data_IF_309528094173
#
_entry.id   IF_309528094173
#
_cell.length_a   1.000
_cell.length_b   1.000
_cell.length_c   1.000
_cell.angle_alpha   90.00
_cell.angle_beta   90.00
_cell.angle_gamma   90.00
#
_symmetry.space_group_name_H-M   'P 1'
#
loop_
_entity.id
_entity.type
_entity.pdbx_description
1 polymer ?
#
# COMPACT_ATOMS: atom_id res chain seq x y z
N UNK A 1 5.64 25.38 -6.56
CA UNK A 1 5.18 24.16 -6.28
C UNK A 1 4.07 23.23 -7.67
N UNK A 2 2.61 23.99 -7.80
CA UNK A 2 2.11 23.32 -9.18
C UNK A 2 2.47 22.91 -10.31
N UNK A 3 3.60 23.53 -10.61
CA UNK A 3 4.10 23.55 -11.86
C UNK A 3 5.05 22.37 -11.82
N UNK A 4 5.78 21.97 -10.66
CA UNK A 4 6.47 21.20 -10.63
C UNK A 4 6.24 19.81 -10.72
N UNK A 5 4.82 19.84 -9.71
CA UNK A 5 3.95 18.40 -9.30
C UNK A 5 3.19 18.37 -11.23
N UNK A 6 3.29 19.35 -12.03
CA UNK A 6 2.21 18.81 -13.30
C UNK A 6 3.54 18.39 -14.00
N UNK A 7 4.99 18.68 -14.04
CA UNK A 7 6.21 18.44 -14.46
C UNK A 7 6.48 16.57 -13.66
N UNK A 8 6.23 16.51 -12.85
CA UNK A 8 6.82 15.27 -12.52
C UNK A 8 5.65 14.39 -12.59
N UNK A 9 4.20 14.62 -12.66
CA UNK A 9 3.20 13.50 -13.31
C UNK A 9 2.69 13.58 -14.70
N UNK A 10 3.34 14.29 -15.12
CA UNK A 10 4.23 14.10 -17.13
C UNK A 10 5.01 13.07 -16.70
N UNK A 11 5.90 12.92 -16.45
CA UNK A 11 7.08 12.38 -16.52
C UNK A 11 6.87 11.00 -15.81
N UNK A 12 6.52 11.02 -14.86
CA UNK A 12 5.40 9.56 -14.66
C UNK A 12 4.77 8.90 -15.43
N UNK A 13 3.57 9.36 -16.00
CA UNK A 13 3.02 8.89 -17.14
C UNK A 13 4.26 8.71 -18.02
N UNK A 14 4.95 9.71 -18.48
CA UNK A 14 5.29 9.54 -19.45
C UNK A 14 6.61 7.98 -19.53
N UNK A 15 7.10 7.88 -18.37
CA UNK A 15 7.73 6.40 -17.87
C UNK A 15 6.95 5.41 -17.90
N UNK A 16 5.73 5.62 -17.33
CA UNK A 16 4.83 4.17 -17.09
C UNK A 16 3.95 3.96 -18.65
N UNK A 17 4.28 4.46 -19.69
CA UNK A 17 3.25 4.49 -21.19
C UNK A 17 5.08 4.06 -22.08
N UNK A 18 5.89 4.27 -21.75
CA UNK A 18 7.75 3.72 -22.15
C UNK A 18 7.76 2.11 -21.48
N UNK A 19 7.51 2.10 -20.50
CA UNK A 19 7.23 0.67 -19.28
C UNK A 19 6.92 -0.57 -20.07
N UNK A 20 5.85 -0.24 -20.36
CA UNK A 20 5.21 -1.20 -21.18
C UNK A 20 5.99 -2.03 -22.57
N UNK A 21 5.97 -1.22 -22.74
CA UNK A 21 7.29 -1.28 -24.38
C UNK A 21 8.46 -2.03 -24.32
N UNK A 22 9.09 -1.62 -22.71
CA UNK A 22 10.27 -1.47 -22.06
C UNK A 22 9.96 -3.34 -21.34
N UNK A 23 8.87 -3.71 -21.48
CA UNK A 23 8.52 -4.76 -20.56
C UNK A 23 8.53 -6.22 -21.65
N UNK A 24 7.85 -5.67 -22.81
CA UNK A 24 7.96 -6.68 -24.13
C UNK A 24 9.58 -6.55 -24.79
N UNK A 25 10.22 -5.90 -24.67
CA UNK A 25 11.40 -5.90 -24.78
C UNK A 25 12.19 -6.68 -23.88
N UNK A 26 12.16 -6.59 -22.66
CA UNK A 26 12.90 -7.43 -21.84
C UNK A 26 12.55 -8.92 -21.78
N UNK A 27 11.13 -9.29 -21.98
CA UNK A 27 10.69 -10.52 -22.48
C UNK A 27 11.09 -11.12 -23.38
N UNK A 28 11.39 -10.48 -24.32
CA UNK A 28 11.87 -10.77 -25.46
C UNK A 28 13.66 -11.20 -25.11
N UNK A 29 14.24 -10.29 -25.20
CA UNK A 29 16.04 -10.20 -23.92
C UNK A 29 15.88 -11.56 -23.20
N UNK A 30 14.87 -12.10 -22.20
CA UNK A 30 15.31 -13.00 -21.30
C UNK A 30 14.97 -14.08 -22.05
N UNK A 31 14.00 -14.34 -22.92
CA UNK A 31 13.62 -15.46 -23.64
C UNK A 31 14.90 -15.68 -24.45
N UNK A 32 15.67 -14.56 -25.31
CA UNK A 32 16.77 -14.97 -25.76
C UNK A 32 18.04 -15.46 -24.74
N UNK A 33 18.36 -14.93 -23.92
CA UNK A 33 19.40 -15.20 -22.49
C UNK A 33 18.90 -16.69 -21.98
N UNK A 34 17.85 -17.22 -21.94
CA UNK A 34 17.09 -18.53 -21.66
C UNK A 34 17.60 -19.51 -22.57
N UNK A 35 17.13 -19.07 -23.81
CA UNK A 35 17.87 -19.88 -25.18
C UNK A 35 19.41 -20.27 -24.94
N UNK A 36 19.80 -19.25 -25.01
CA UNK A 36 21.26 -18.90 -24.59
C UNK A 36 22.08 -19.82 -23.67
N UNK A 37 21.63 -20.34 -22.86
CA UNK A 37 21.77 -20.55 -21.23
C UNK A 37 21.01 -22.15 -21.35
N UNK A 38 20.42 -22.38 -21.87
CA UNK A 38 19.96 -23.75 -21.91
C UNK A 38 20.41 -24.52 -23.09
N UNK A 39 21.37 -23.69 -24.13
CA UNK A 39 21.85 -24.24 -25.31
C UNK A 39 20.42 -24.49 -26.09
N UNK A 40 19.31 -24.06 -25.81
CA UNK A 40 18.06 -24.45 -26.90
C UNK A 40 17.94 -23.24 -28.42
N UNK A 41 17.54 -24.00 -29.28
CA UNK A 41 17.37 -23.15 -31.00
C UNK A 41 16.40 -21.74 -30.05
N UNK A 42 16.65 -20.98 -30.73
CA UNK A 42 15.98 -19.12 -30.57
C UNK A 42 14.65 -19.58 -30.83
N UNK A 43 13.70 -19.03 -30.51
CA UNK A 43 12.90 -19.28 -31.18
C UNK A 43 12.38 -18.39 -32.58
N UNK A 44 11.57 -18.65 -33.92
CA UNK A 44 11.85 -18.48 -34.70
C UNK A 44 11.45 -17.07 -35.07
N UNK A 45 10.36 -16.56 -34.20
CA UNK A 45 10.53 -14.78 -34.41
C UNK A 45 11.36 -14.01 -33.64
N UNK A 46 11.88 -14.60 -33.10
CA UNK A 46 13.21 -13.80 -32.44
C UNK A 46 14.85 -14.03 -33.19
N UNK A 47 14.72 -15.05 -34.20
CA UNK A 47 15.94 -15.17 -34.61
C UNK A 47 16.47 -13.86 -35.50
N UNK A 48 15.64 -13.17 -36.20
CA UNK A 48 16.15 -12.30 -37.25
C UNK A 48 16.67 -10.77 -35.79
N UNK A 49 16.14 -10.77 -34.84
CA UNK A 49 16.80 -9.69 -33.89
C UNK A 49 17.40 -10.19 -32.97
N UNK A 50 17.88 -11.12 -32.72
CA UNK A 50 18.73 -11.86 -31.89
C UNK A 50 20.03 -11.22 -31.45
N UNK A 51 20.70 -10.98 -32.97
CA UNK A 51 21.88 -10.60 -32.68
C UNK A 51 21.86 -9.35 -32.08
N UNK A 52 20.76 -8.56 -32.13
CA UNK A 52 20.81 -6.96 -31.62
C UNK A 52 20.13 -6.75 -30.50
N UNK A 53 19.61 -7.93 -29.83
CA UNK A 53 19.15 -8.30 -28.32
C UNK A 53 20.65 -8.87 -27.93
N UNK A 54 21.13 -9.57 -28.19
CA UNK A 54 22.31 -10.08 -27.72
C UNK A 54 23.32 -8.93 -27.49
N UNK A 55 23.60 -8.11 -28.39
CA UNK A 55 24.44 -6.95 -28.20
C UNK A 55 23.63 -5.91 -27.23
N UNK A 56 22.59 -5.81 -27.01
CA UNK A 56 22.44 -5.56 -25.97
C UNK A 56 22.55 -5.99 -24.32
N UNK A 57 22.08 -7.12 -24.60
CA UNK A 57 22.49 -8.18 -23.56
C UNK A 57 24.16 -7.53 -22.31
N UNK A 58 24.80 -7.10 -23.27
CA UNK A 58 26.38 -7.18 -22.99
C UNK A 58 26.19 -5.65 -21.68
N UNK A 59 25.22 -5.41 -22.42
CA UNK A 59 24.99 -3.87 -21.81
C UNK A 59 23.82 -3.71 -20.26
N UNK A 60 23.37 -4.77 -20.43
CA UNK A 60 22.56 -5.16 -19.15
C UNK A 60 23.37 -5.88 -17.67
N UNK A 61 23.97 -4.43 -17.07
CA UNK A 61 24.72 -4.78 -16.36
C UNK A 61 23.69 -5.58 -15.02
N UNK A 62 24.31 -6.29 -14.28
CA UNK A 62 23.13 -7.15 -13.63
C UNK A 62 23.02 -6.84 -12.14
N UNK A 63 23.92 -5.99 -12.11
CA UNK A 63 23.51 -4.62 -10.86
C UNK A 63 22.79 -2.81 -10.88
N UNK A 64 22.10 -3.21 -12.27
CA UNK A 64 21.98 -1.81 -12.44
C UNK A 64 20.42 -1.88 -12.27
N UNK A 65 19.67 -2.59 -11.91
CA UNK A 65 18.04 -2.43 -12.10
C UNK A 65 17.79 -4.00 -12.00
N UNK A 66 18.33 -4.38 -11.21
CA UNK A 66 17.54 -6.02 -10.83
C UNK A 66 15.81 -6.11 -10.28
N UNK A 67 15.27 -6.53 -11.86
CA UNK A 67 13.46 -6.12 -11.95
C UNK A 67 13.35 -5.87 -10.26
N UNK A 68 12.71 -4.40 -10.04
CA UNK A 68 12.22 -4.19 -9.33
C UNK A 68 10.94 -4.07 -9.95
N UNK A 69 10.17 -5.21 -9.07
CA UNK A 69 8.69 -5.86 -9.63
C UNK A 69 8.21 -4.58 -10.05
N UNK A 70 7.76 -4.45 -11.07
CA UNK A 70 7.78 -2.75 -11.91
C UNK A 70 6.14 -2.56 -11.73
N UNK A 71 5.53 -3.23 -10.89
CA UNK A 71 3.98 -2.73 -10.05
C UNK A 71 3.79 -1.91 -9.37
N UNK A 72 5.23 -1.47 -8.57
CA UNK A 72 5.41 -0.12 -7.72
C UNK A 72 6.34 0.92 -7.42
N UNK A 73 6.48 1.50 -8.79
CA UNK A 73 7.10 3.19 -8.84
C UNK A 73 6.25 3.53 -7.51
N UNK A 74 5.36 3.98 -7.49
CA UNK A 74 4.73 4.56 -6.64
C UNK A 74 5.10 4.50 -5.03
N UNK A 75 5.93 3.74 -4.98
CA UNK A 75 5.92 2.99 -3.78
C UNK A 75 6.87 2.39 -3.55
N UNK A 76 8.34 2.93 -4.38
CA UNK A 76 9.70 3.01 -4.43
C UNK A 76 10.51 3.06 -3.36
N UNK A 77 9.91 4.55 -2.21
CA UNK A 77 10.73 4.88 -1.24
C UNK A 77 10.34 3.90 0.27
N UNK A 78 9.37 2.88 -0.03
CA UNK A 78 8.48 2.48 1.15
C UNK A 78 9.56 1.58 1.73
N UNK A 79 9.86 1.78 3.05
CA UNK A 79 10.82 1.47 4.17
C UNK A 79 11.75 2.38 4.18
N UNK A 80 12.09 3.02 3.77
CA UNK A 80 13.24 4.47 4.00
C UNK A 80 12.71 5.35 4.86
N UNK A 81 11.85 5.99 4.44
CA UNK A 81 11.11 6.70 5.44
C UNK A 81 9.94 6.27 6.18
N UNK A 82 9.45 6.56 7.36
CA UNK A 82 7.98 5.92 7.87
C UNK A 82 6.86 7.13 7.48
N UNK A 83 5.69 6.23 6.86
CA UNK A 83 5.13 7.07 6.33
C UNK A 83 4.36 7.93 7.44
N UNK A 84 3.41 8.85 6.38
CA UNK A 84 2.57 9.89 7.25
C UNK A 84 1.38 10.05 6.78
N UNK A 85 0.46 9.51 7.47
CA UNK A 85 -0.71 8.81 6.81
C UNK A 85 -1.97 10.19 7.71
N UNK A 86 -2.48 10.76 6.90
CA UNK A 86 -3.72 11.08 7.01
C UNK A 86 -5.01 11.17 7.21
N UNK A 87 -5.70 11.13 8.30
CA UNK A 87 -7.08 10.82 8.55
C UNK A 87 -7.70 11.91 8.35
N UNK A 88 -8.96 12.19 7.88
CA UNK A 88 -9.78 12.98 7.69
C UNK A 88 -11.27 12.11 7.47
N UNK A 89 -12.64 13.11 7.85
CA UNK A 89 -13.57 12.40 7.71
C UNK A 89 -14.44 12.70 6.65
N UNK A 90 -15.93 12.74 6.32
CA UNK A 90 -16.78 13.09 5.74
C UNK A 90 -17.06 15.11 6.30
N UNK A 91 -17.82 15.58 5.44
CA UNK A 91 -17.67 17.43 5.86
C UNK A 91 -18.33 17.35 6.74
N UNK A 92 -19.52 16.74 7.03
CA UNK A 92 -20.50 16.56 8.49
C UNK A 92 -20.02 15.32 9.07
N UNK A 93 -19.52 15.41 9.87
CA UNK A 93 -19.27 13.92 10.37
C UNK A 93 -20.43 13.58 11.96
N UNK A 94 -20.89 12.86 12.41
CA UNK A 94 -21.50 12.41 13.22
C UNK A 94 -20.25 11.90 14.32
N UNK A 95 -20.94 12.11 15.83
CA UNK A 95 -19.97 11.78 16.84
C UNK A 95 -19.40 10.23 16.41
N UNK A 96 -20.07 9.51 16.31
CA UNK A 96 -19.91 7.95 15.74
C UNK A 96 -18.16 8.03 15.06
N UNK A 97 -18.38 8.88 13.79
CA UNK A 97 -17.74 8.72 12.92
C UNK A 97 -16.64 9.55 13.57
N UNK A 98 -16.46 10.63 14.17
CA UNK A 98 -15.34 11.59 15.06
C UNK A 98 -14.57 10.20 16.01
N UNK A 99 -15.35 9.34 16.68
CA UNK A 99 -14.78 8.33 16.95
C UNK A 99 -13.71 7.30 16.64
N UNK A 100 -14.98 6.57 15.39
CA UNK A 100 -13.99 5.69 14.50
C UNK A 100 -12.55 6.39 14.14
N UNK A 101 -12.50 7.98 13.71
CA UNK A 101 -11.62 8.55 13.22
C UNK A 101 -10.33 8.49 13.94
N UNK A 102 -11.20 8.32 15.45
CA UNK A 102 -9.90 8.28 16.64
C UNK A 102 -9.48 6.65 16.78
N UNK A 103 -10.24 6.15 16.19
CA UNK A 103 -9.73 4.70 16.70
C UNK A 103 -8.43 4.41 15.64
N UNK A 104 -8.98 4.69 14.17
CA UNK A 104 -8.39 4.50 12.94
C UNK A 104 -6.71 5.82 12.91
N UNK A 105 -7.18 6.16 13.93
CA UNK A 105 -5.17 6.79 14.16
C UNK A 105 -4.83 6.12 15.01
N UNK A 106 -5.29 5.24 15.91
CA UNK A 106 -4.66 4.44 16.80
C UNK A 106 -4.43 3.12 16.17
N UNK A 107 -4.86 2.74 15.25
CA UNK A 107 -4.24 2.03 14.07
C UNK A 107 -3.14 2.03 13.74
N UNK A 108 -3.27 3.34 12.63
CA UNK A 108 -2.24 3.51 12.02
C UNK A 108 -0.74 4.40 12.73
N UNK A 109 0.61 3.67 13.05
CA UNK A 109 1.26 4.73 13.93
C UNK A 109 1.84 5.27 13.31
N UNK A 110 2.59 6.74 13.58
CA UNK A 110 2.03 7.82 13.24
C UNK A 110 1.18 8.90 12.12
N UNK A 111 0.04 8.17 12.67
CA UNK A 111 -0.77 8.89 11.87
C UNK A 111 -1.44 10.10 12.57
N UNK A 112 -2.06 11.40 11.96
CA UNK A 112 -2.58 12.30 12.10
C UNK A 112 -4.08 12.48 11.35
N UNK A 113 -4.52 13.04 12.73
CA UNK A 113 -6.28 13.45 12.18
C UNK A 113 -6.46 14.60 12.03
N UNK A 114 -6.82 15.18 10.97
CA UNK A 114 -7.55 16.11 10.04
C UNK A 114 -9.02 16.24 10.48
N UNK A 115 -9.08 17.51 11.00
CA UNK A 115 -10.81 18.07 11.03
C UNK A 115 -11.36 18.44 9.46
N UNK A 116 -12.11 17.73 8.86
CA UNK A 116 -12.81 18.47 7.85
C UNK A 116 -13.10 19.61 7.49
N UNK A 117 -13.93 19.79 8.36
CA UNK A 117 -14.97 20.93 8.53
C UNK A 117 -15.20 21.68 7.17
N UNK A 118 -14.88 22.97 6.67
CA UNK A 118 -15.68 23.78 5.66
C UNK A 118 -14.57 23.49 4.19
N UNK A 119 -13.50 22.71 4.35
CA UNK A 119 -12.52 22.29 3.42
C UNK A 119 -12.40 21.41 2.23
N UNK A 120 -12.40 22.05 0.83
CA UNK A 120 -12.74 21.30 -0.65
C UNK A 120 -11.46 20.13 0.01
N UNK A 121 -11.97 19.29 -0.96
CA UNK A 121 -11.43 17.96 -1.16
C UNK A 121 -9.75 18.64 -1.91
N UNK A 122 -9.85 19.36 -2.76
CA UNK A 122 -8.63 19.53 -3.38
C UNK A 122 -7.98 20.51 -2.74
N UNK A 123 -8.51 21.73 -1.96
CA UNK A 123 -7.18 22.05 -1.00
C UNK A 123 -6.90 20.95 0.04
N UNK A 124 -7.26 20.12 0.81
CA UNK A 124 -6.68 19.54 1.45
C UNK A 124 -5.64 18.60 0.91
N UNK A 125 -6.16 18.09 -0.58
CA UNK A 125 -4.65 17.33 -1.27
C UNK A 125 -3.66 18.27 -1.64
N UNK A 126 -3.93 19.13 -1.39
CA UNK A 126 -2.60 20.24 -2.03
C UNK A 126 -2.03 20.66 -0.53
N UNK A 127 -2.75 20.92 0.46
CA UNK A 127 -1.95 20.75 2.32
C UNK A 127 -1.51 19.90 2.52
N UNK A 128 -1.74 18.52 1.88
CA UNK A 128 -1.43 17.32 2.25
C UNK A 128 0.13 16.97 1.51
N UNK A 129 0.11 17.64 0.22
CA UNK A 129 1.19 17.29 -0.39
C UNK A 129 2.19 18.94 0.29
N UNK A 130 2.04 19.69 0.50
CA UNK A 130 2.69 20.55 0.53
C UNK A 130 3.28 20.10 2.16
N UNK A 131 2.76 19.73 2.86
CA UNK A 131 3.39 18.83 3.81
C UNK A 131 4.04 17.59 3.66
N UNK A 132 4.24 16.60 2.62
CA UNK A 132 4.95 15.66 2.76
C UNK A 132 4.35 14.24 3.46
N UNK A 133 2.70 14.44 3.36
CA UNK A 133 2.29 13.79 3.84
C UNK A 133 2.46 12.28 2.56
N UNK A 134 2.11 11.18 2.59
CA UNK A 134 2.19 9.53 2.04
C UNK A 134 1.28 9.14 1.69
N UNK A 135 0.15 9.62 2.47
CA UNK A 135 -0.96 8.54 2.22
C UNK A 135 -2.45 9.72 3.15
N UNK A 136 -3.52 9.98 2.29
CA UNK A 136 -4.74 10.74 2.53
C UNK A 136 -5.97 9.50 3.04
N UNK A 137 -6.17 9.38 3.71
CA UNK A 137 -7.31 8.29 4.45
C UNK A 137 -8.62 9.50 4.42
N UNK A 138 -9.42 9.29 3.89
CA UNK A 138 -11.01 9.53 4.37
C UNK A 138 -12.19 9.13 4.28
N UNK A 139 -13.07 8.93 5.45
CA UNK A 139 -13.78 7.76 6.38
C UNK A 139 -14.96 8.75 5.76
N UNK A 140 -15.92 7.75 5.37
CA UNK A 140 -17.83 7.90 5.09
C UNK A 140 -18.33 7.26 6.23
N UNK A 141 -19.22 7.64 6.10
CA UNK A 141 -20.47 7.46 7.23
C UNK A 141 -21.80 7.24 6.44
N UNK A 142 -22.60 6.10 7.02
CA UNK A 142 -24.26 6.26 7.14
C UNK A 142 -24.77 6.05 8.30
N UNK A 143 -25.60 7.06 8.35
CA UNK A 143 -26.39 7.36 9.94
C UNK A 143 -25.44 7.20 10.80
N UNK A 144 -24.34 7.42 11.12
CA UNK A 144 -23.52 7.08 12.37
C UNK A 144 -22.66 5.84 11.94
N UNK A 145 -22.62 4.67 11.37
CA UNK A 145 -22.25 3.51 10.93
C UNK A 145 -21.11 3.99 9.92
N UNK A 146 -19.68 3.76 9.82
CA UNK A 146 -18.75 3.69 8.96
C UNK A 146 -19.28 2.71 7.75
N UNK A 147 -19.12 3.37 7.05
CA UNK A 147 -19.14 2.36 5.58
C UNK A 147 -18.28 2.62 4.02
N UNK A 148 -17.60 3.44 4.34
CA UNK A 148 -16.68 3.54 3.89
C UNK A 148 -15.12 4.13 3.56
N UNK A 149 -14.05 3.34 3.01
CA UNK A 149 -12.53 4.09 3.36
C UNK A 149 -12.26 4.36 1.99
N UNK A 150 -11.09 5.45 1.97
CA UNK A 150 -10.60 5.91 0.74
C UNK A 150 -9.44 5.95 1.06
N UNK A 151 -8.55 5.64 0.54
CA UNK A 151 -7.26 5.43 0.69
C UNK A 151 -6.58 5.85 -0.47
N UNK A 152 -5.91 7.20 -0.65
CA UNK A 152 -5.38 7.62 -1.46
C UNK A 152 -3.84 7.85 -1.04
N UNK A 153 -2.89 7.43 -1.77
CA UNK A 153 -1.26 7.30 -1.83
C UNK A 153 -0.90 8.72 -2.80
N UNK A 154 -0.07 10.21 -2.08
CA UNK A 154 0.44 10.88 -2.58
C UNK A 154 1.95 10.77 -3.05
N UNK A 155 2.24 11.56 -4.05
CA UNK A 155 1.69 13.05 -4.73
C UNK A 155 1.15 12.32 -6.10
N UNK A 156 1.33 10.96 -6.47
CA UNK A 156 0.76 10.51 -7.65
C UNK A 156 0.05 8.70 -7.60
N UNK A 157 0.02 8.44 -6.66
CA UNK A 157 -0.18 6.80 -5.72
C UNK A 157 -1.51 6.69 -6.41
N UNK A 158 -2.06 5.50 -6.36
CA UNK A 158 -3.00 4.82 -6.78
C UNK A 158 -4.20 5.10 -5.30
N UNK A 159 -5.77 5.50 -5.93
CA UNK A 159 -6.86 5.60 -4.55
C UNK A 159 -7.13 4.14 -4.90
N UNK A 160 -7.18 3.65 -3.53
CA UNK A 160 -8.53 2.53 -3.57
C UNK A 160 -9.70 2.92 -2.73
N UNK A 161 -10.87 2.24 -3.01
CA UNK A 161 -12.17 2.51 -2.42
C UNK A 161 -13.04 1.13 -1.75
N UNK A 162 -12.43 1.13 -0.59
CA UNK A 162 -13.36 0.38 0.55
C UNK A 162 -14.93 0.64 0.81
N UNK A 163 -14.92 -0.26 0.68
CA UNK A 163 -16.93 -0.78 1.74
C UNK A 163 -16.44 -1.24 2.86
N UNK A 164 -16.58 -0.88 3.37
CA UNK A 164 -16.79 -1.19 5.08
C UNK A 164 -17.84 -2.05 5.58
N UNK A 165 -17.86 -3.10 6.00
CA UNK A 165 -18.96 -4.01 6.44
C UNK A 165 -18.88 -4.49 7.73
N UNK A 166 -20.00 -5.10 8.63
CA UNK A 166 -19.88 -5.15 9.88
C UNK A 166 -18.57 -4.85 10.58
N UNK A 167 -18.98 -3.46 10.74
CA UNK A 167 -18.03 -2.29 12.09
C UNK A 167 -18.32 -2.67 13.01
N UNK A 168 -17.44 -3.20 13.81
CA UNK A 168 -17.21 -2.93 15.44
C UNK A 168 -16.56 -1.60 15.78
N UNK A 169 -16.65 -1.32 16.40
CA UNK A 169 -16.32 0.03 17.04
C UNK A 169 -15.38 -0.38 18.51
N UNK A 170 -14.21 -0.04 19.18
CA UNK A 170 -14.00 0.35 19.93
C UNK A 170 -14.14 0.52 21.24
N UNK A 171 -14.84 1.81 21.17
CA UNK A 171 -15.67 2.25 21.85
C UNK A 171 -17.23 1.76 22.15
N UNK A 172 -17.82 0.92 21.27
CA UNK A 172 -19.10 0.09 21.84
C UNK A 172 -18.27 -0.87 22.33
N UNK A 173 -17.23 -1.38 22.80
CA UNK A 173 -16.63 -2.77 23.93
C UNK A 173 -16.34 -2.21 24.87
N UNK A 174 -17.29 -2.61 26.05
CA UNK A 174 -16.63 -2.37 27.72
C UNK A 174 -15.31 -2.81 28.03
N UNK A 175 -14.57 -1.90 29.12
CA UNK A 175 -13.07 -2.78 30.07
C UNK A 175 -12.03 -2.71 28.73
N UNK A 176 -12.10 -2.27 27.94
CA UNK A 176 -10.71 -2.48 26.96
C UNK A 176 -10.04 -1.27 27.82
N UNK A 177 -8.52 -1.50 27.37
CA UNK A 177 -7.51 -0.34 28.11
C UNK A 177 -7.12 -0.09 27.19
N UNK A 178 -5.80 0.85 27.72
CA UNK A 178 -5.04 1.95 26.57
C UNK A 178 -4.15 0.81 24.97
N UNK A 179 -4.58 1.80 24.18
CA UNK A 179 -3.91 0.29 23.15
C UNK A 179 -2.64 0.80 22.64
N UNK A 180 -1.98 -0.32 22.12
CA UNK A 180 -0.33 0.20 22.03
C UNK A 180 -0.19 0.38 20.09
N UNK A 181 0.84 2.03 20.92
CA UNK A 181 0.95 2.58 19.87
C UNK A 181 2.19 1.75 18.67
N UNK A 182 2.79 0.86 19.35
CA UNK A 182 4.11 0.18 19.05
C UNK A 182 3.86 -0.52 17.10
N UNK A 183 4.96 -0.31 16.39
CA UNK A 183 4.99 -0.52 14.85
C UNK A 183 4.22 -2.23 15.08
N UNK A 184 3.18 -2.32 14.24
CA UNK A 184 2.65 -3.76 13.71
C UNK A 184 2.79 -4.73 13.11
N UNK A 185 3.24 -5.40 13.27
CA UNK A 185 3.81 -6.55 12.48
C UNK A 185 2.15 -7.54 11.20
N UNK A 186 2.43 -7.00 10.24
CA UNK A 186 1.16 -7.10 9.08
C UNK A 186 1.24 -8.83 8.65
N UNK A 187 0.09 -9.34 8.69
CA UNK A 187 -0.05 -10.70 8.12
C UNK A 187 -1.42 -10.14 6.84
N UNK A 188 -1.08 -10.77 5.55
CA UNK A 188 -1.28 -10.68 4.45
C UNK A 188 -1.74 -12.04 3.73
N UNK A 189 -3.06 -12.37 3.89
CA UNK A 189 -4.08 -13.88 3.36
C UNK A 189 -4.21 -13.40 2.59
N UNK A 190 -4.53 -14.65 1.57
CA UNK A 190 -4.87 -14.94 0.23
C UNK A 190 -5.30 -13.98 -0.53
N UNK A 191 -4.46 -13.10 -0.65
CA UNK A 191 -3.96 -11.89 -1.57
C UNK A 191 -3.33 -11.97 -2.82
N UNK A 192 -3.04 -13.45 -3.51
CA UNK A 192 -2.04 -13.85 -4.17
C UNK A 192 -2.33 -13.26 -5.38
N UNK A 193 -3.43 -12.80 -6.04
CA UNK A 193 -3.67 -12.48 -7.76
C UNK A 193 -2.64 -10.95 -8.02
N UNK A 194 -2.40 -10.80 -9.07
CA UNK A 194 -1.63 -9.80 -9.49
C UNK A 194 -2.62 -8.38 -8.89
N UNK A 195 -3.90 -8.19 -8.77
CA UNK A 195 -4.71 -7.30 -8.10
C UNK A 195 -4.46 -7.45 -6.50
N UNK A 196 -4.32 -8.93 -6.12
CA UNK A 196 -4.44 -8.78 -4.97
C UNK A 196 -3.00 -8.46 -4.19
N UNK A 197 -1.48 -8.73 -5.03
CA UNK A 197 -0.75 -8.56 -4.55
C UNK A 197 -0.50 -6.73 -4.69
N UNK A 198 -1.26 -5.75 -5.40
CA UNK A 198 -1.14 -4.35 -5.59
C UNK A 198 -1.96 -3.89 -4.41
N UNK A 199 -3.29 -4.52 -3.97
CA UNK A 199 -4.26 -3.86 -3.19
C UNK A 199 -3.14 -4.44 -1.29
N UNK A 200 -2.26 -5.30 -1.64
CA UNK A 200 -1.36 -5.65 -0.53
C UNK A 200 -0.67 -4.75 0.07
N UNK A 201 -0.22 -4.42 -0.86
CA UNK A 201 0.89 -3.23 -1.28
C UNK A 201 0.21 -1.63 -0.75
N UNK A 202 -0.85 -1.42 -1.35
CA UNK A 202 -1.54 -0.34 -0.52
C UNK A 202 -1.71 -0.14 0.62
N UNK A 203 -2.40 -1.30 1.00
CA UNK A 203 -2.79 -1.75 2.46
C UNK A 203 -1.45 -1.61 3.52
N UNK A 204 -0.09 -2.25 3.27
CA UNK A 204 1.18 -2.77 3.56
C UNK A 204 2.00 -1.12 3.77
N UNK A 205 1.72 -0.19 2.73
CA UNK A 205 2.62 1.05 3.29
C UNK A 205 2.34 1.67 3.62
N UNK A 206 0.62 1.32 4.40
CA UNK A 206 0.39 2.62 5.72
C UNK A 206 0.74 2.79 7.03
N UNK A 207 1.94 1.40 6.88
CA UNK A 207 2.70 1.41 8.16
C UNK A 207 3.86 0.94 7.91
N UNK A 208 4.37 1.74 9.20
CA UNK A 208 6.22 1.51 9.37
C UNK A 208 6.49 0.32 9.50
N UNK A 209 8.11 0.27 9.50
CA UNK A 209 8.57 -1.31 9.30
C UNK A 209 8.57 -1.86 10.76
N UNK A 210 7.80 -2.70 11.25
CA UNK A 210 7.84 -3.25 12.79
C UNK A 210 9.55 -3.86 13.44
N UNK A 211 9.61 -3.32 14.17
CA UNK A 211 10.37 -4.63 15.45
C UNK A 211 10.48 -5.48 15.05
N UNK A 212 11.53 -6.37 15.67
CA UNK A 212 11.46 -8.17 15.35
C UNK A 212 10.84 -8.41 17.09
N UNK A 213 11.10 -7.36 18.41
CA UNK A 213 10.12 -7.60 19.27
C UNK A 213 8.91 -6.68 19.39
N UNK A 214 7.89 -6.70 18.34
CA UNK A 214 6.55 -5.84 18.19
C UNK A 214 5.51 -7.19 19.20
N UNK A 215 5.12 -6.90 19.57
CA UNK A 215 4.00 -7.77 19.90
C UNK A 215 2.70 -7.56 19.59
N UNK A 216 2.32 -6.66 18.29
CA UNK A 216 1.37 -6.18 18.12
C UNK A 216 1.77 -6.57 16.68
N UNK A 217 0.23 -7.06 16.14
CA UNK A 217 -0.18 -7.84 14.73
C UNK A 217 -1.65 -7.60 14.17
N UNK A 218 -1.59 -6.94 12.84
CA UNK A 218 -2.51 -6.63 12.34
C UNK A 218 -2.91 -7.67 10.68
N UNK A 219 -4.33 -8.46 10.96
CA UNK A 219 -4.40 -8.83 9.91
C UNK A 219 -5.12 -8.53 9.06
N UNK A 220 -4.67 -8.83 7.00
CA UNK A 220 -5.91 -8.92 6.17
C UNK A 220 -5.95 -10.01 5.44
N UNK A 221 -6.89 -10.60 6.00
CA UNK A 221 -7.21 -11.63 6.16
C UNK A 221 -8.52 -11.55 4.14
N UNK A 222 -7.83 -12.39 3.33
CA UNK A 222 -9.13 -12.08 2.23
C UNK A 222 -9.57 -13.73 2.09
N UNK A 223 -11.25 -13.54 1.99
CA UNK A 223 -11.58 -14.63 1.47
C UNK A 223 -12.79 -14.52 0.40
N UNK A 224 -13.47 -14.73 -0.61
CA UNK A 224 -14.31 -14.36 -1.79
C UNK A 224 -14.81 -13.05 -2.03
N UNK A 225 -12.83 -12.15 -2.39
CA UNK A 225 -12.91 -10.85 -2.05
C UNK A 225 -13.33 -9.90 -1.08
N UNK A 226 -13.53 -10.67 -0.06
CA UNK A 226 -13.59 -9.57 1.32
C UNK A 226 -12.27 -9.99 2.46
N UNK A 227 -11.81 -8.67 2.24
CA UNK A 227 -10.64 -8.38 3.48
C UNK A 227 -11.31 -8.55 4.78
N UNK A 228 -11.10 -9.50 5.48
CA UNK A 228 -11.29 -9.39 6.89
C UNK A 228 -9.92 -8.87 7.34
N UNK A 229 -10.31 -7.21 8.64
CA UNK A 229 -9.48 -6.83 8.98
C UNK A 229 -9.53 -6.97 10.55
N UNK A 230 -8.22 -7.36 11.25
CA UNK A 230 -8.61 -7.66 12.55
C UNK A 230 -6.88 -7.55 13.23
N UNK A 231 -7.02 -6.52 14.54
CA UNK A 231 -6.21 -6.21 15.26
C UNK A 231 -6.19 -6.96 16.14
N UNK A 232 -4.87 -7.87 16.52
CA UNK A 232 -4.93 -8.07 18.13
C UNK A 232 -3.25 -7.42 18.43
N UNK A 233 -3.14 -8.26 19.92
CA UNK A 233 -1.39 -8.23 20.12
C UNK A 233 -1.78 -9.68 20.98
N UNK A 234 -0.48 -10.44 21.17
CA UNK A 234 0.07 -11.18 21.38
C UNK A 234 1.11 -11.32 22.30
N UNK A 235 0.98 -12.64 23.36
CA UNK A 235 1.95 -12.99 24.25
C UNK A 235 2.01 -14.41 23.94
N UNK A 236 3.51 -14.35 23.83
CA UNK A 236 4.10 -15.79 23.94
C UNK A 236 4.24 -16.40 25.33
N UNK A 237 3.35 -17.45 25.88
CA UNK A 237 3.17 -17.91 27.07
C UNK A 237 3.87 -18.73 27.24
N UNK A 238 4.38 -19.98 25.89
CA UNK A 238 5.48 -20.82 26.20
C UNK A 238 6.33 -20.64 24.37
N UNK A 239 7.34 -21.62 24.11
CA UNK A 239 7.55 -22.03 22.84
C UNK A 239 7.06 -22.20 21.45
N UNK A 240 5.63 -22.83 21.96
CA UNK A 240 4.78 -23.42 20.85
C UNK A 240 3.69 -22.41 21.07
N UNK A 241 3.42 -21.75 22.17
CA UNK A 241 1.67 -21.58 22.92
C UNK A 241 1.34 -19.84 22.48
N UNK A 242 0.68 -19.38 21.82
CA UNK A 242 0.47 -17.99 21.93
C UNK A 242 -0.75 -17.34 21.64
N UNK A 243 -1.05 -16.57 23.38
CA UNK A 243 -2.13 -16.23 23.10
C UNK A 243 -2.46 -14.61 22.72
N UNK A 244 -3.86 -14.94 21.85
CA UNK A 244 -4.15 -13.17 20.72
C UNK A 244 -5.37 -13.12 21.74
N UNK A 245 -5.32 -11.14 21.96
CA UNK A 245 -5.99 -10.69 22.82
C UNK A 245 -6.61 -9.57 21.36
N UNK A 246 -7.35 -9.41 21.49
CA UNK A 246 -7.91 -8.31 20.05
C UNK A 246 -8.08 -7.08 20.97
N UNK A 247 -7.63 -6.09 20.06
CA UNK A 247 -7.45 -5.01 20.65
C UNK A 247 -8.35 -3.66 19.42
N UNK A 248 -9.62 -4.44 19.09
CA UNK A 248 -10.53 -3.83 18.30
C UNK A 248 -12.61 -3.81 18.88
#
# INVERSE_FOLDING_TARGET
MLRREARLRREYLYRKAREEAQRVAQEKKEKVRRALEENRLIPTELRREALALQGSLEFDDAGGEGVTSHVDDEYRWAGVEDPKVMITTSRDPSSRLKMFAKELKLVFPGAQRMNRGRHEVGALVRACKANGVTDLLVVHEHRGTPVGLIVSHLPFGPTAYFTLCNVVMRHDVPDLGTMSEAKPHLIMHGLSSRLGKRVSDILRYLFPVPKDDSHRVITFANQDDYISFRHHVYRKTGHRDVELTECT
#
